data_IF_965842804592
#
_entry.id   IF_965842804592
#
_cell.length_a   1.000
_cell.length_b   1.000
_cell.length_c   1.000
_cell.angle_alpha   90.00
_cell.angle_beta   90.00
_cell.angle_gamma   90.00
#
_symmetry.space_group_name_H-M   'P 1'
#
loop_
_entity.id
_entity.type
_entity.pdbx_description
1 polymer ?
#
# COMPACT_ATOMS: atom_id res chain seq x y z
N UNK A 1 4.72 42.01 -7.81
CA UNK A 1 4.22 43.24 -7.46
C UNK A 1 2.82 43.19 -7.36
N UNK A 2 2.18 43.45 -6.18
CA UNK A 2 1.29 43.32 -5.39
C UNK A 2 0.22 42.19 -5.13
N UNK A 3 -0.37 41.61 -4.43
CA UNK A 3 -0.34 42.13 -2.95
C UNK A 3 -0.82 41.14 -2.13
N UNK A 4 0.01 41.02 -1.10
CA UNK A 4 -0.06 40.72 0.84
C UNK A 4 -1.17 42.02 0.75
N UNK A 5 -2.40 41.45 1.13
CA UNK A 5 -3.80 42.06 1.66
C UNK A 5 -3.87 41.37 3.03
N UNK A 6 -3.48 41.77 4.09
CA UNK A 6 -3.27 41.96 5.85
C UNK A 6 -4.84 41.54 6.13
N UNK A 7 -4.90 40.41 6.93
CA UNK A 7 -5.76 39.31 7.48
C UNK A 7 -5.59 40.06 9.06
N UNK A 8 -5.79 41.20 9.68
CA UNK A 8 -6.29 41.83 11.06
C UNK A 8 -7.43 41.97 11.41
N UNK A 9 -8.46 41.27 11.54
CA UNK A 9 -9.08 41.81 12.59
C UNK A 9 -11.05 41.08 11.86
N UNK A 10 -11.33 39.89 12.42
CA UNK A 10 -12.19 39.60 13.14
C UNK A 10 -12.17 38.66 13.56
N UNK A 11 -11.96 38.24 15.33
CA UNK A 11 -12.11 38.05 16.38
C UNK A 11 -13.25 38.71 17.14
N UNK A 12 -14.06 38.40 16.78
CA UNK A 12 -15.29 38.10 17.71
C UNK A 12 -17.10 37.21 17.65
N UNK A 13 -17.08 36.98 18.22
CA UNK A 13 -18.95 36.32 18.60
C UNK A 13 -19.13 35.31 17.52
N UNK A 14 -19.34 33.81 17.86
CA UNK A 14 -20.53 33.32 18.00
C UNK A 14 -20.26 32.22 16.88
N UNK A 15 -20.07 31.23 17.07
CA UNK A 15 -20.35 30.00 16.21
C UNK A 15 -19.30 28.81 16.26
N UNK A 16 -19.07 28.14 17.24
CA UNK A 16 -18.03 26.80 17.04
C UNK A 16 -18.05 25.75 15.31
N UNK A 17 -19.19 25.91 15.18
CA UNK A 17 -19.72 24.94 13.59
C UNK A 17 -19.05 25.59 12.49
N UNK A 18 -18.69 27.11 12.35
CA UNK A 18 -18.44 27.12 10.80
C UNK A 18 -16.66 27.21 11.15
N UNK A 19 -16.10 26.83 12.00
CA UNK A 19 -14.26 27.13 12.20
C UNK A 19 -14.25 25.91 11.50
N UNK A 20 -15.07 24.42 11.92
CA UNK A 20 -14.35 22.84 11.86
C UNK A 20 -14.59 23.16 9.87
N UNK A 21 -15.47 23.48 9.13
CA UNK A 21 -15.62 23.73 7.50
C UNK A 21 -14.82 24.43 6.97
N UNK A 22 -14.69 25.64 7.57
CA UNK A 22 -13.31 26.35 6.45
C UNK A 22 -11.90 25.88 7.44
N UNK A 23 -11.79 25.25 7.86
CA UNK A 23 -10.28 24.65 8.26
C UNK A 23 -10.44 23.23 7.38
N UNK A 24 -11.06 22.80 6.92
CA UNK A 24 -11.30 21.49 6.49
C UNK A 24 -11.22 22.03 4.86
N UNK A 25 -11.89 22.85 4.40
CA UNK A 25 -11.88 23.56 3.03
C UNK A 25 -10.34 24.01 2.61
N UNK A 26 -10.13 24.87 3.86
CA UNK A 26 -8.65 25.27 3.57
C UNK A 26 -7.18 23.49 3.83
N UNK A 27 -7.53 22.98 4.42
CA UNK A 27 -6.67 21.93 4.34
C UNK A 27 -6.80 21.54 2.96
N UNK A 28 -7.27 20.92 2.13
CA UNK A 28 -8.34 20.48 0.87
C UNK A 28 -7.84 21.43 -0.23
N UNK A 29 -7.93 22.62 0.27
CA UNK A 29 -7.45 23.80 -0.82
C UNK A 29 -5.92 23.88 -0.67
N UNK A 30 -4.94 23.72 0.30
CA UNK A 30 -3.79 23.81 0.80
C UNK A 30 -2.75 22.52 -0.13
N UNK A 31 -3.61 21.21 0.20
CA UNK A 31 -3.18 19.66 -0.34
C UNK A 31 -3.60 20.17 -1.92
N UNK A 32 -4.69 20.71 -2.88
CA UNK A 32 -4.68 20.69 -3.87
C UNK A 32 -4.04 21.82 -4.47
N UNK A 33 -3.31 22.45 -3.91
CA UNK A 33 -1.91 24.04 -4.46
C UNK A 33 -0.77 23.29 -4.30
N UNK A 34 -0.55 22.31 -3.16
CA UNK A 34 0.72 21.76 -3.10
C UNK A 34 1.06 20.59 -4.00
N UNK A 35 0.12 20.29 -5.21
CA UNK A 35 0.59 19.59 -6.49
C UNK A 35 2.07 19.72 -6.71
N UNK A 36 2.10 20.60 -7.02
CA UNK A 36 4.05 21.44 -6.99
C UNK A 36 5.08 21.17 -6.14
N UNK A 37 5.40 19.97 -6.41
CA UNK A 37 6.64 19.45 -6.18
C UNK A 37 7.34 19.85 -4.48
N UNK A 38 6.75 19.77 -3.40
CA UNK A 38 6.82 19.58 -2.27
C UNK A 38 6.94 18.27 -1.57
N UNK A 39 7.96 18.03 -1.36
CA UNK A 39 8.51 16.34 -0.83
C UNK A 39 7.41 16.57 0.44
N UNK A 40 6.73 14.92 0.87
CA UNK A 40 5.73 15.21 2.05
C UNK A 40 6.46 15.46 3.47
N UNK A 41 5.91 16.52 4.18
CA UNK A 41 6.65 17.03 5.82
C UNK A 41 6.20 15.63 6.52
N UNK A 42 7.09 15.32 7.37
CA UNK A 42 7.13 14.39 8.16
C UNK A 42 5.76 14.60 9.43
N UNK A 43 6.03 15.86 9.71
CA UNK A 43 4.76 16.14 10.81
C UNK A 43 3.53 16.41 9.95
N UNK A 44 3.22 16.49 8.97
CA UNK A 44 2.11 16.69 8.38
C UNK A 44 1.65 14.82 7.95
N UNK A 45 2.50 13.88 7.91
CA UNK A 45 2.46 13.04 7.80
C UNK A 45 1.59 12.32 9.29
N UNK A 46 2.41 12.82 9.91
CA UNK A 46 2.35 12.32 11.67
C UNK A 46 0.67 12.42 11.90
N UNK A 47 0.45 13.72 11.60
CA UNK A 47 -0.34 14.18 12.53
C UNK A 47 -2.09 13.66 11.26
N UNK A 48 -1.87 13.24 10.21
CA UNK A 48 -2.65 12.77 9.41
C UNK A 48 -2.72 11.39 10.18
N UNK A 49 -1.67 10.58 10.34
CA UNK A 49 -1.52 9.42 10.91
C UNK A 49 -2.62 9.52 12.13
N UNK A 50 -2.65 10.00 13.38
CA UNK A 50 -2.82 10.01 14.40
C UNK A 50 -3.99 10.76 13.89
N UNK A 51 -4.83 11.39 13.47
CA UNK A 51 -6.29 11.79 13.21
C UNK A 51 -6.93 10.31 12.99
N UNK A 52 -6.49 9.68 12.07
CA UNK A 52 -6.90 8.08 11.08
C UNK A 52 -6.88 7.13 12.66
N UNK A 53 -5.69 7.40 13.05
CA UNK A 53 -5.82 6.59 14.84
C UNK A 53 -7.40 6.60 15.16
N UNK A 54 -7.03 8.37 15.67
CA UNK A 54 -8.18 8.31 16.99
C UNK A 54 -9.70 8.13 16.36
N UNK A 55 -9.91 7.42 15.02
CA UNK A 55 -11.22 7.74 14.89
C UNK A 55 -11.38 5.99 15.02
N UNK A 56 -10.98 5.15 15.51
CA UNK A 56 -10.79 4.13 16.04
C UNK A 56 -11.10 2.91 14.60
N UNK A 57 -11.05 2.64 13.27
CA UNK A 57 -11.16 2.09 12.51
C UNK A 57 -10.70 0.66 12.69
N UNK A 58 -9.56 0.41 13.04
CA UNK A 58 -9.33 -0.55 13.48
C UNK A 58 -9.92 -1.82 14.44
N UNK A 59 -10.68 -1.13 15.25
CA UNK A 59 -11.81 -1.84 15.96
C UNK A 59 -13.12 -1.76 15.32
N UNK A 60 -13.63 -1.79 14.57
CA UNK A 60 -14.41 -2.40 13.46
C UNK A 60 -14.49 -3.52 13.32
N UNK A 61 -15.71 -4.35 12.96
CA UNK A 61 -16.31 -5.24 12.47
C UNK A 61 -15.82 -5.45 11.28
N UNK A 62 -14.69 -6.67 10.91
CA UNK A 62 -13.76 -6.86 9.42
C UNK A 62 -13.34 -5.63 8.48
N UNK A 63 -13.19 -4.82 9.38
CA UNK A 63 -11.95 -3.63 8.81
C UNK A 63 -10.84 -4.53 8.09
N UNK A 64 -9.97 -5.04 9.29
CA UNK A 64 -8.54 -5.91 8.59
C UNK A 64 -9.05 -6.66 7.02
N UNK A 65 -10.80 -7.16 7.22
CA UNK A 65 -10.87 -8.46 6.09
C UNK A 65 -10.37 -7.80 4.67
N UNK A 66 -11.86 -6.29 5.14
CA UNK A 66 -11.95 -5.36 3.63
C UNK A 66 -10.84 -4.46 3.03
N UNK A 67 -9.60 -4.12 4.27
CA UNK A 67 -8.68 -3.63 4.31
C UNK A 67 -7.82 -4.12 3.03
N UNK A 68 -7.97 -5.65 3.62
CA UNK A 68 -6.73 -6.67 2.87
C UNK A 68 -7.20 -6.84 1.37
N UNK A 69 -8.89 -6.99 1.16
CA UNK A 69 -9.15 -7.11 -0.03
C UNK A 69 -9.08 -5.98 -0.63
N UNK A 70 -9.18 -4.53 -0.14
CA UNK A 70 -8.84 -3.35 -1.64
C UNK A 70 -7.47 -3.35 -1.89
N UNK A 71 -6.27 -3.74 -0.79
CA UNK A 71 -4.49 -3.87 -1.17
C UNK A 71 -4.77 -5.08 -2.30
N UNK A 72 -5.43 -6.08 -2.20
CA UNK A 72 -5.44 -7.21 -3.09
C UNK A 72 -5.97 -6.82 -4.38
N UNK A 73 -7.01 -5.93 -4.78
CA UNK A 73 -7.66 -5.88 -5.43
C UNK A 73 -6.82 -4.54 -6.06
N UNK A 74 -6.30 -3.51 -5.36
CA UNK A 74 -5.40 -2.59 -6.56
C UNK A 74 -3.92 -3.06 -6.51
N UNK A 75 -3.38 -4.01 -5.98
CA UNK A 75 -2.17 -4.43 -5.94
C UNK A 75 -2.42 -5.84 -7.41
N UNK A 76 -3.23 -5.94 -7.77
CA UNK A 76 -3.51 -7.08 -9.02
C UNK A 76 -4.01 -6.15 -9.96
N UNK A 77 -4.76 -5.18 -9.83
CA UNK A 77 -4.89 -3.77 -10.84
C UNK A 77 -3.97 -3.42 -11.08
N UNK A 78 -2.84 -3.29 -10.71
CA UNK A 78 -1.59 -2.72 -11.34
C UNK A 78 -0.60 -3.93 -12.16
N UNK A 79 -0.87 -5.06 -11.77
CA UNK A 79 -0.57 -5.86 -12.90
C UNK A 79 -1.32 -6.71 -14.06
N UNK A 80 -2.57 -5.50 -14.09
CA UNK A 80 -3.12 -5.59 -15.29
C UNK A 80 -4.85 -6.33 -14.92
N UNK A 81 -5.33 -6.76 -13.73
CA UNK A 81 -6.56 -7.30 -13.41
C UNK A 81 -7.35 -6.41 -13.15
N UNK A 82 -8.77 -7.01 -13.80
CA UNK A 82 -9.77 -5.90 -13.66
C UNK A 82 -10.72 -6.54 -12.99
N UNK A 83 -10.82 -7.23 -12.04
CA UNK A 83 -11.65 -7.26 -10.88
C UNK A 83 -11.76 -6.30 -10.00
N UNK A 84 -12.92 -6.06 -9.65
CA UNK A 84 -13.30 -4.85 -8.44
C UNK A 84 -13.08 -5.29 -7.53
N UNK A 85 -13.41 -4.85 -6.40
CA UNK A 85 -13.43 -5.56 -4.61
C UNK A 85 -14.90 -5.65 -4.38
N UNK A 86 -15.84 -5.70 -4.97
CA UNK A 86 -17.17 -6.29 -5.20
C UNK A 86 -17.00 -7.55 -5.55
N UNK A 87 -16.19 -7.93 -6.55
CA UNK A 87 -16.14 -9.33 -7.19
C UNK A 87 -14.85 -9.56 -6.87
N UNK A 88 -14.10 -9.15 -6.16
CA UNK A 88 -12.96 -10.27 -5.46
C UNK A 88 -13.86 -10.66 -3.48
N UNK A 89 -14.12 -9.64 -3.09
CA UNK A 89 -15.27 -10.16 -2.19
C UNK A 89 -15.63 -11.18 -2.31
N UNK A 90 -16.76 -11.01 -3.41
CA UNK A 90 -17.31 -12.51 -3.70
C UNK A 90 -16.88 -13.62 -3.77
N UNK A 91 -15.82 -13.46 -4.81
CA UNK A 91 -14.86 -14.69 -4.62
C UNK A 91 -14.11 -15.29 -3.63
N UNK A 92 -13.68 -14.01 -2.81
CA UNK A 92 -13.22 -14.87 -1.17
C UNK A 92 -14.11 -15.35 -0.45
N UNK A 93 -15.06 -14.78 -0.21
CA UNK A 93 -16.14 -15.42 1.15
C UNK A 93 -16.57 -16.31 0.62
N UNK A 94 -17.16 -16.26 -0.91
CA UNK A 94 -18.27 -17.70 -1.35
C UNK A 94 -17.94 -18.07 -2.47
N UNK A 95 -16.72 -18.20 -2.95
CA UNK A 95 -16.26 -18.73 -4.00
C UNK A 95 -16.65 -18.25 -5.75
N UNK A 96 -17.60 -17.22 -5.33
CA UNK A 96 -18.04 -17.16 -6.75
C UNK A 96 -17.01 -16.72 -7.38
N UNK A 97 -16.98 -16.96 -9.14
CA UNK A 97 -16.35 -16.89 -10.36
C UNK A 97 -17.12 -15.43 -10.75
N UNK A 98 -16.20 -14.17 -11.00
CA UNK A 98 -17.04 -13.25 -11.55
C UNK A 98 -16.74 -13.30 -12.90
N UNK A 99 -18.35 -13.05 -13.43
CA UNK A 99 -18.47 -13.00 -15.12
C UNK A 99 -17.69 -12.45 -15.63
N UNK A 100 -17.38 -12.78 -16.74
CA UNK A 100 -16.34 -12.19 -17.89
C UNK A 100 -15.12 -12.00 -17.71
N UNK A 101 -14.54 -12.38 -16.38
CA UNK A 101 -13.08 -12.47 -15.92
C UNK A 101 -12.52 -13.20 -16.41
N UNK A 102 -11.20 -13.43 -17.00
CA UNK A 102 -10.20 -14.59 -16.84
C UNK A 102 -10.05 -15.49 -15.36
N UNK A 103 -9.60 -16.81 -15.84
CA UNK A 103 -9.36 -17.64 -14.85
C UNK A 103 -7.93 -16.97 -14.20
N UNK A 104 -7.24 -16.77 -14.79
CA UNK A 104 -6.29 -15.92 -14.69
C UNK A 104 -6.06 -14.49 -13.97
N UNK A 105 -6.86 -14.25 -14.07
CA UNK A 105 -7.38 -13.04 -13.26
C UNK A 105 -8.04 -13.11 -11.92
N UNK A 106 -8.82 -13.90 -11.92
CA UNK A 106 -9.16 -14.81 -10.54
C UNK A 106 -8.04 -15.17 -9.71
N UNK A 107 -7.34 -16.06 -10.42
CA UNK A 107 -6.33 -16.73 -9.54
C UNK A 107 -5.17 -16.05 -9.04
N UNK A 108 -5.23 -14.87 -10.33
CA UNK A 108 -3.96 -13.83 -9.58
C UNK A 108 -4.39 -13.28 -8.27
N UNK A 109 -6.04 -12.88 -8.22
CA UNK A 109 -6.09 -12.34 -6.64
C UNK A 109 -6.31 -13.43 -5.64
N UNK A 110 -6.85 -14.67 -5.84
CA UNK A 110 -6.77 -15.67 -4.84
C UNK A 110 -5.44 -15.74 -4.18
N UNK A 111 -4.07 -15.91 -5.12
CA UNK A 111 -3.29 -16.42 -4.62
C UNK A 111 -2.19 -15.13 -4.08
N UNK A 112 -2.49 -13.65 -4.06
CA UNK A 112 -2.57 -12.87 -4.00
C UNK A 112 -2.85 -12.86 -2.55
N UNK A 113 -4.17 -12.64 -2.06
CA UNK A 113 -4.65 -12.83 -0.60
C UNK A 113 -4.16 -13.86 -0.18
N UNK A 114 -4.18 -15.03 -0.25
CA UNK A 114 -3.50 -16.59 0.08
C UNK A 114 -2.14 -16.10 0.57
N UNK A 115 -0.88 -15.54 0.30
CA UNK A 115 0.54 -14.90 -0.09
C UNK A 115 0.26 -13.90 0.95
N UNK A 116 -0.48 -13.47 0.81
CA UNK A 116 -0.88 -11.90 2.17
C UNK A 116 -1.22 -12.53 3.57
N UNK A 117 -2.20 -13.46 3.32
CA UNK A 117 -2.48 -14.18 4.73
C UNK A 117 -1.07 -15.31 5.60
N UNK A 118 -0.60 -15.87 4.65
CA UNK A 118 1.11 -16.23 5.09
C UNK A 118 1.95 -15.36 5.65
N UNK A 119 1.55 -14.23 5.24
CA UNK A 119 2.78 -12.99 5.40
C UNK A 119 2.24 -12.57 6.81
N UNK A 120 1.20 -11.76 6.75
CA UNK A 120 0.49 -11.71 8.27
C UNK A 120 0.70 -12.68 9.49
N UNK A 121 0.39 -14.22 8.94
CA UNK A 121 1.28 -14.88 10.02
C UNK A 121 2.19 -15.10 10.49
N UNK A 122 3.41 -14.69 9.17
CA UNK A 122 4.82 -14.80 9.43
C UNK A 122 5.36 -13.42 9.98
N UNK A 123 5.17 -12.16 9.79
CA UNK A 123 4.92 -10.70 10.44
C UNK A 123 4.21 -11.35 12.04
N UNK A 124 3.50 -11.91 12.82
CA UNK A 124 3.10 -12.28 14.11
C UNK A 124 4.10 -12.36 14.74
N UNK A 125 4.69 -14.00 13.88
CA UNK A 125 5.75 -14.63 14.34
C UNK A 125 7.17 -13.92 14.22
N UNK A 126 7.23 -13.03 14.19
CA UNK A 126 8.53 -12.18 13.81
C UNK A 126 9.31 -13.08 13.17
N UNK A 127 9.21 -13.60 12.09
CA UNK A 127 9.82 -14.52 11.37
C UNK A 127 11.21 -13.56 10.26
N UNK A 128 12.35 -14.33 10.80
CA UNK A 128 13.35 -13.09 10.15
C UNK A 128 13.70 -13.87 8.20
N UNK A 129 13.82 -12.49 7.70
CA UNK A 129 14.02 -12.23 6.30
C UNK A 129 14.92 -13.27 5.94
N UNK A 130 14.72 -14.05 4.60
CA UNK A 130 15.74 -14.89 4.51
C UNK A 130 15.06 -15.43 2.81
N UNK A 131 16.19 -15.44 1.77
CA UNK A 131 15.95 -16.22 0.72
C UNK A 131 14.79 -17.01 0.56
N UNK A 132 15.05 -18.31 1.76
CA UNK A 132 13.12 -19.33 1.84
C UNK A 132 12.10 -18.33 1.88
N UNK A 133 12.54 -17.55 3.10
CA UNK A 133 10.48 -16.76 3.37
C UNK A 133 10.34 -16.15 2.25
N UNK A 134 10.93 -15.75 1.21
CA UNK A 134 10.93 -14.72 0.11
C UNK A 134 10.29 -15.82 -0.85
N UNK A 135 10.78 -16.71 -1.00
CA UNK A 135 10.69 -17.52 -2.24
C UNK A 135 9.32 -18.42 -1.88
N UNK A 136 9.19 -18.97 -0.20
CA UNK A 136 8.07 -19.62 -0.10
C UNK A 136 7.01 -18.80 0.01
N UNK A 137 6.87 -17.49 -0.12
CA UNK A 137 5.76 -16.29 -0.38
C UNK A 137 5.67 -15.71 -1.75
N UNK A 138 7.04 -15.82 -2.63
CA UNK A 138 6.44 -16.10 -3.92
C UNK A 138 6.19 -17.10 -4.79
N UNK A 139 6.06 -18.09 -3.71
CA UNK A 139 5.56 -19.58 -4.36
C UNK A 139 3.86 -19.51 -4.35
N UNK A 140 3.28 -18.72 -3.84
CA UNK A 140 2.27 -18.43 -2.97
C UNK A 140 1.43 -18.05 -4.13
N UNK A 141 2.38 -16.76 -4.18
CA UNK A 141 1.55 -15.50 -5.38
C UNK A 141 1.84 -15.93 -6.73
N UNK A 142 2.54 -17.02 -7.04
CA UNK A 142 2.49 -17.35 -8.50
C UNK A 142 1.89 -18.97 -8.56
N UNK A 143 1.12 -19.37 -7.52
CA UNK A 143 0.59 -20.39 -7.58
C UNK A 143 0.20 -21.65 -8.50
N UNK A 144 -0.78 -20.19 -9.08
CA UNK A 144 -1.76 -20.82 -10.35
C UNK A 144 -1.31 -20.01 -11.77
N UNK A 145 -0.57 -19.13 -11.79
CA UNK A 145 -0.34 -18.58 -12.54
C UNK A 145 1.15 -18.61 -13.04
N UNK A 146 2.24 -18.92 -12.29
CA UNK A 146 3.47 -19.51 -12.69
C UNK A 146 3.76 -20.28 -13.30
N UNK A 147 5.17 -21.01 -13.76
CA UNK A 147 4.52 -22.02 -14.91
C UNK A 147 6.77 -22.65 -14.67
N UNK A 148 7.01 -23.79 -15.62
CA UNK A 148 8.26 -24.29 -15.79
C UNK A 148 8.76 -22.84 -16.97
N UNK A 149 10.05 -22.46 -16.86
CA UNK A 149 10.82 -21.89 -17.99
C UNK A 149 12.58 -22.46 -18.35
N UNK A 150 12.59 -22.88 -19.01
CA UNK A 150 13.74 -23.56 -19.86
C UNK A 150 14.19 -22.43 -20.38
N UNK A 151 15.50 -21.63 -19.55
CA UNK A 151 16.18 -20.46 -19.76
C UNK A 151 17.71 -21.49 -20.01
N UNK A 152 18.63 -20.08 -20.62
CA UNK A 152 20.16 -20.70 -20.85
C UNK A 152 20.91 -20.60 -19.51
N UNK A 153 20.62 -20.23 -17.99
CA UNK A 153 20.64 -20.39 -17.12
C UNK A 153 20.25 -21.84 -16.02
N UNK A 154 19.28 -22.42 -17.13
CA UNK A 154 19.15 -24.00 -16.59
C UNK A 154 17.55 -23.69 -16.57
N UNK A 155 16.88 -24.77 -16.00
CA UNK A 155 15.27 -25.12 -15.68
C UNK A 155 15.24 -24.00 -14.34
N UNK A 156 14.18 -23.44 -14.42
CA UNK A 156 13.48 -22.91 -12.96
C UNK A 156 11.77 -22.85 -13.14
N UNK A 157 11.10 -23.00 -11.66
CA UNK A 157 9.93 -23.44 -11.96
C UNK A 157 9.16 -21.86 -10.95
N UNK A 158 8.75 -20.75 -11.78
CA UNK A 158 8.16 -20.03 -11.07
C UNK A 158 6.38 -19.77 -10.28
N UNK A 159 6.26 -21.29 -9.77
CA UNK A 159 5.46 -21.48 -9.46
C UNK A 159 5.80 -21.94 -8.17
N UNK A 160 7.08 -22.56 -7.92
CA UNK A 160 7.83 -23.15 -6.93
C UNK A 160 8.60 -21.85 -6.12
N UNK A 161 8.77 -20.61 -6.67
CA UNK A 161 8.79 -19.56 -6.34
C UNK A 161 10.72 -19.58 -6.54
N UNK A 162 11.02 -20.08 -7.33
CA UNK A 162 12.44 -20.25 -8.18
C UNK A 162 13.12 -19.21 -8.31
N UNK A 163 14.28 -18.41 -8.44
CA UNK A 163 14.80 -17.19 -8.29
C UNK A 163 14.94 -17.56 -10.24
N UNK A 164 14.82 -16.23 -10.98
CA UNK A 164 15.05 -16.15 -12.68
C UNK A 164 16.55 -16.54 -12.78
N UNK A 165 16.67 -17.70 -14.05
CA UNK A 165 17.92 -18.12 -14.14
C UNK A 165 18.02 -17.58 -15.64
N UNK A 166 17.24 -16.23 -16.18
CA UNK A 166 17.37 -15.10 -17.40
C UNK A 166 17.79 -13.72 -17.17
N UNK A 167 18.18 -12.89 -17.71
CA UNK A 167 18.12 -11.49 -18.22
C UNK A 167 16.61 -10.87 -18.01
N UNK A 168 16.32 -10.50 -17.45
CA UNK A 168 14.98 -9.34 -18.06
C UNK A 168 14.92 -8.15 -18.17
N UNK A 169 14.13 -7.74 -18.39
CA UNK A 169 13.58 -5.87 -19.07
C UNK A 169 12.58 -5.00 -18.18
N UNK A 170 12.61 -4.07 -17.99
CA UNK A 170 11.62 -3.66 -17.53
C UNK A 170 10.81 -3.03 -19.03
N UNK A 171 9.71 -3.85 -19.32
CA UNK A 171 8.76 -3.67 -20.86
C UNK A 171 9.43 -3.97 -21.42
N UNK A 172 8.83 -3.57 -23.03
CA UNK A 172 9.41 -4.13 -24.45
C UNK A 172 10.91 -3.44 -24.53
N UNK A 173 10.69 -2.18 -24.07
CA UNK A 173 12.04 -1.05 -24.57
C UNK A 173 12.83 -0.49 -23.36
N UNK A 174 12.26 -1.26 -22.04
CA UNK A 174 13.15 -0.87 -20.83
C UNK A 174 14.47 -1.27 -20.54
N UNK A 175 15.22 -0.15 -19.49
CA UNK A 175 16.43 -0.74 -18.57
C UNK A 175 16.79 -1.90 -18.37
N UNK A 176 17.67 -3.44 -18.81
CA UNK A 176 17.93 -4.12 -17.98
C UNK A 176 17.87 -4.47 -16.58
N UNK A 177 17.35 -5.16 -16.00
CA UNK A 177 17.30 -5.30 -14.51
C UNK A 177 18.93 -6.13 -14.38
N UNK A 178 19.48 -6.51 -12.99
CA UNK A 178 20.80 -6.94 -12.86
C UNK A 178 20.93 -8.30 -13.53
N UNK A 179 22.12 -8.49 -13.76
CA UNK A 179 22.44 -10.20 -13.97
C UNK A 179 21.49 -11.26 -12.95
N UNK A 180 20.67 -12.11 -13.47
CA UNK A 180 20.39 -12.98 -12.52
C UNK A 180 21.21 -14.08 -11.86
N UNK A 181 22.36 -13.97 -12.18
CA UNK A 181 24.01 -14.55 -11.65
C UNK A 181 23.83 -13.49 -10.29
N UNK A 182 23.82 -12.33 -10.15
CA UNK A 182 23.94 -11.72 -9.03
C UNK A 182 22.71 -11.32 -8.13
N UNK A 183 21.72 -12.23 -8.45
CA UNK A 183 20.48 -12.09 -8.07
C UNK A 183 20.43 -12.72 -6.02
N UNK A 184 21.22 -14.27 -6.15
CA UNK A 184 21.17 -15.03 -4.90
C UNK A 184 22.08 -14.04 -3.98
N UNK A 185 23.08 -13.08 -4.22
CA UNK A 185 24.03 -12.82 -3.06
C UNK A 185 23.10 -11.04 -2.72
N UNK A 186 22.91 -10.39 -4.32
CA UNK A 186 21.71 -9.17 -3.63
C UNK A 186 20.50 -9.18 -2.74
N UNK A 187 20.21 -10.66 -2.78
CA UNK A 187 19.17 -10.89 -2.01
C UNK A 187 19.60 -11.71 -0.43
N UNK A 188 20.83 -12.09 -0.55
CA UNK A 188 21.45 -12.27 1.13
C UNK A 188 21.77 -10.92 1.80
N UNK A 189 22.33 -9.93 0.67
CA UNK A 189 22.50 -8.53 1.45
C UNK A 189 21.26 -7.85 1.82
N UNK A 190 20.32 -8.19 0.75
CA UNK A 190 18.80 -7.19 1.06
C UNK A 190 18.72 -7.66 2.72
N UNK A 191 17.94 -9.14 2.60
CA UNK A 191 17.76 -10.18 3.87
C UNK A 191 18.24 -9.53 5.59
N UNK A 192 19.74 -9.70 5.58
CA UNK A 192 20.59 -9.34 6.30
C UNK A 192 20.51 -7.48 6.68
N UNK A 193 20.41 -6.33 6.04
CA UNK A 193 19.92 -5.56 5.75
C UNK A 193 18.49 -5.18 6.88
N UNK A 194 17.53 -6.20 5.89
CA UNK A 194 16.42 -5.70 6.45
C UNK A 194 16.17 -6.75 7.76
N UNK A 195 16.56 -7.23 8.64
CA UNK A 195 16.44 -8.07 9.75
C UNK A 195 17.33 -7.09 10.51
N UNK A 196 18.19 -6.20 10.35
CA UNK A 196 19.59 -5.38 10.81
C UNK A 196 18.78 -4.23 11.12
N UNK A 197 18.15 -3.03 10.25
CA UNK A 197 16.91 -2.14 10.78
C UNK A 197 16.01 -2.52 11.04
N UNK A 198 15.15 -3.73 10.84
CA UNK A 198 14.15 -4.09 11.19
C UNK A 198 14.23 -4.43 13.27
N UNK A 199 14.81 -5.04 13.72
CA UNK A 199 15.41 -5.55 15.02
C UNK A 199 15.63 -3.99 15.52
N UNK A 200 16.22 -2.54 15.03
CA UNK A 200 16.55 -1.34 15.47
C UNK A 200 15.30 -0.77 15.62
N UNK A 201 14.19 -0.86 14.88
CA UNK A 201 13.03 0.06 14.43
C UNK A 201 12.16 -0.82 15.88
N UNK A 202 12.23 -1.66 15.90
CA UNK A 202 11.25 -2.78 16.48
C UNK A 202 11.59 -1.76 18.76
N UNK A 203 13.23 -1.62 18.25
CA UNK A 203 13.58 -1.44 19.65
C UNK A 203 12.75 0.37 19.83
N UNK A 204 12.92 1.11 18.89
CA UNK A 204 12.78 2.49 18.70
C UNK A 204 11.64 2.96 18.45
N UNK A 205 10.75 2.17 18.25
CA UNK A 205 9.44 2.80 17.95
C UNK A 205 9.14 3.63 17.01
N UNK A 206 9.53 4.52 16.28
CA UNK A 206 9.67 5.48 15.50
C UNK A 206 8.99 4.89 14.09
N UNK A 207 7.74 5.49 14.40
CA UNK A 207 6.95 5.01 13.35
C UNK A 207 6.69 5.45 11.45
N UNK A 208 7.52 6.87 11.78
CA UNK A 208 7.97 7.76 10.66
C UNK A 208 9.02 6.48 10.12
N UNK A 209 10.31 6.00 10.48
CA UNK A 209 11.21 5.18 10.03
C UNK A 209 10.74 3.75 9.54
N UNK A 210 9.76 3.49 10.38
CA UNK A 210 9.35 2.02 10.39
C UNK A 210 8.14 2.24 8.79
N UNK A 211 7.41 3.06 8.60
CA UNK A 211 7.12 3.33 6.75
C UNK A 211 8.10 3.19 6.32
N UNK A 212 9.22 4.48 6.08
CA UNK A 212 9.90 4.24 5.65
C UNK A 212 11.07 3.29 5.17
N UNK A 213 11.42 2.23 6.33
CA UNK A 213 12.09 0.89 6.38
C UNK A 213 11.34 0.13 5.09
N UNK A 214 9.47 0.59 5.16
CA UNK A 214 8.84 -1.08 4.94
C UNK A 214 9.20 -0.22 3.02
N UNK A 215 9.42 1.09 2.31
CA UNK A 215 9.38 1.77 1.38
C UNK A 215 10.30 1.42 0.61
N UNK A 216 11.59 1.31 1.35
CA UNK A 216 12.93 0.91 0.91
C UNK A 216 12.98 -0.44 0.59
N UNK A 217 12.08 -1.33 1.51
CA UNK A 217 11.92 -2.91 1.50
C UNK A 217 11.52 -3.24 -0.07
N UNK A 218 10.09 -2.28 -0.12
CA UNK A 218 9.67 -2.24 -1.67
C UNK A 218 10.95 -1.93 -2.92
N UNK A 219 11.30 -0.65 -2.73
CA UNK A 219 12.24 -0.39 -3.98
C UNK A 219 13.11 -0.89 -3.99
N UNK A 220 13.98 -2.02 -3.02
CA UNK A 220 15.28 -2.91 -3.07
C UNK A 220 14.65 -3.75 -3.53
N UNK A 221 13.71 -4.59 -3.49
CA UNK A 221 13.31 -5.88 -3.94
C UNK A 221 12.96 -5.78 -5.36
N UNK A 222 12.25 -4.91 -5.86
CA UNK A 222 11.59 -4.66 -7.03
C UNK A 222 12.93 -4.46 -7.73
N UNK A 223 13.88 -3.41 -7.60
CA UNK A 223 14.99 -3.10 -8.31
C UNK A 223 16.25 -4.51 -8.23
N UNK A 224 15.99 -5.46 -7.25
CA UNK A 224 17.18 -6.30 -7.38
C UNK A 224 15.88 -7.14 -8.36
N UNK A 225 15.00 -7.86 -8.70
CA UNK A 225 13.76 -8.20 -9.44
C UNK A 225 14.38 -9.64 -9.45
N UNK A 226 13.82 -10.58 -8.71
CA UNK A 226 14.23 -11.62 -8.21
C UNK A 226 13.67 -12.94 -9.48
N UNK A 227 12.67 -12.42 -9.38
CA UNK A 227 11.92 -13.91 -10.32
C UNK A 227 11.67 -13.30 -11.56
N UNK A 228 10.93 -14.15 -12.55
CA UNK A 228 10.93 -13.79 -13.92
C UNK A 228 9.18 -12.86 -14.01
N UNK A 229 8.42 -13.26 -12.67
CA UNK A 229 7.33 -12.23 -12.86
C UNK A 229 6.65 -12.45 -11.34
N UNK A 230 5.91 -11.96 -11.28
CA UNK A 230 5.22 -11.58 -9.68
C UNK A 230 6.43 -10.01 -8.85
N UNK A 231 7.33 -9.79 -9.27
CA UNK A 231 8.00 -8.64 -8.35
C UNK A 231 7.07 -7.70 -8.12
N UNK A 232 6.36 -6.89 -8.73
CA UNK A 232 5.88 -5.90 -8.12
C UNK A 232 5.02 -6.24 -7.04
N UNK A 233 4.16 -7.55 -6.78
CA UNK A 233 3.24 -7.85 -5.97
C UNK A 233 4.21 -8.42 -4.97
N UNK A 234 5.17 -9.28 -5.13
CA UNK A 234 6.17 -9.35 -3.49
C UNK A 234 6.58 -8.20 -3.28
N UNK A 235 6.75 -7.26 -4.31
CA UNK A 235 7.63 -5.74 -3.47
C UNK A 235 6.37 -5.33 -2.24
N UNK A 236 5.30 -4.99 -3.13
CA UNK A 236 4.02 -4.27 -2.01
C UNK A 236 3.53 -5.00 -0.84
N UNK A 237 3.80 -6.66 -1.02
CA UNK A 237 3.35 -7.72 -0.23
C UNK A 237 4.97 -7.34 0.77
N UNK A 238 5.84 -7.47 0.45
CA UNK A 238 7.03 -7.21 1.54
C UNK A 238 7.01 -6.10 2.02
N UNK A 239 6.13 -4.99 1.67
CA UNK A 239 6.43 -3.69 2.24
C UNK A 239 4.91 -3.77 3.43
N UNK A 240 4.26 -4.19 3.00
CA UNK A 240 3.02 -4.43 3.99
C UNK A 240 3.47 -5.69 5.22
N UNK A 241 4.09 -6.79 4.94
CA UNK A 241 4.37 -7.71 5.52
C UNK A 241 5.44 -6.55 6.97
N UNK A 242 6.08 -5.81 6.82
CA UNK A 242 6.59 -4.89 7.33
C UNK A 242 6.14 -3.88 8.29
N UNK A 243 4.86 -3.34 7.36
CA UNK A 243 3.95 -2.38 7.81
C UNK A 243 2.83 -3.30 9.28
N UNK A 244 2.69 -4.63 8.93
CA UNK A 244 1.94 -5.66 9.95
C UNK A 244 2.82 -6.06 10.89
N UNK A 245 4.03 -6.29 10.54
CA UNK A 245 5.14 -6.73 11.88
C UNK A 245 5.19 -5.58 13.13
N UNK A 246 5.23 -4.05 12.31
CA UNK A 246 5.54 -2.91 13.18
C UNK A 246 3.85 -2.65 13.76
N UNK A 247 3.05 -3.07 13.33
CA UNK A 247 1.56 -2.74 13.73
C UNK A 247 1.04 -1.31 13.44
N UNK A 248 1.76 -1.29 12.07
CA UNK A 248 1.00 -0.09 11.06
C UNK A 248 -0.11 -0.27 10.46
N UNK A 249 -0.88 0.87 9.74
CA UNK A 249 -1.49 1.07 8.55
C UNK A 249 -1.24 0.29 8.15
N UNK A 250 -1.66 -0.63 6.93
CA UNK A 250 -0.81 -1.11 5.58
C UNK A 250 -1.54 -0.16 4.52
N UNK A 251 0.16 0.61 4.20
CA UNK A 251 0.22 0.96 2.45
C UNK A 251 -0.98 0.49 1.72
N UNK A 252 -1.84 1.06 0.59
CA UNK A 252 -1.95 0.75 -0.72
C UNK A 252 -1.69 1.20 -1.71
N UNK A 253 -1.28 1.07 -2.92
CA UNK A 253 -1.31 1.87 -4.30
C UNK A 253 -2.09 1.69 -4.92
N UNK A 254 -3.00 2.70 -5.44
CA UNK A 254 -4.31 2.79 -6.13
C UNK A 254 -3.90 2.32 -7.13
N UNK A 255 -4.31 1.81 -7.96
CA UNK A 255 -4.73 1.82 -9.75
C UNK A 255 -4.42 2.96 -10.39
N UNK A 256 -5.22 3.67 -10.11
CA UNK A 256 -5.60 5.00 -10.25
C UNK A 256 -4.02 5.56 -10.48
N UNK A 257 -3.20 5.71 -9.88
CA UNK A 257 -2.15 6.71 -9.66
C UNK A 257 -0.98 5.74 -10.10
N UNK A 258 -1.05 4.55 -10.58
CA UNK A 258 -0.12 3.61 -11.30
C UNK A 258 1.00 4.24 -12.04
N UNK A 259 0.46 5.42 -12.82
CA UNK A 259 1.47 5.95 -13.87
C UNK A 259 2.72 6.58 -12.88
N UNK A 260 2.28 7.05 -11.99
CA UNK A 260 2.87 8.21 -10.90
C UNK A 260 3.96 7.10 -9.81
N UNK A 261 2.89 5.69 -9.76
CA UNK A 261 3.88 4.78 -8.94
C UNK A 261 5.48 4.39 -9.91
N UNK A 262 4.96 4.05 -11.15
CA UNK A 262 5.69 3.41 -12.33
C UNK A 262 7.08 4.99 -12.13
N UNK A 263 6.77 6.36 -12.39
CA UNK A 263 7.71 6.85 -12.93
C UNK A 263 8.41 7.37 -11.49
N UNK A 264 8.06 7.07 -10.11
CA UNK A 264 8.84 7.42 -9.30
C UNK A 264 9.90 6.11 -9.15
N UNK A 265 9.13 5.26 -9.42
CA UNK A 265 10.21 3.69 -9.51
C UNK A 265 11.20 3.97 -10.33
N UNK A 266 11.15 4.31 -11.71
CA UNK A 266 11.89 4.93 -12.55
C UNK A 266 12.98 5.77 -12.23
N UNK A 267 12.12 6.79 -11.54
CA UNK A 267 13.46 8.12 -11.25
C UNK A 267 14.10 7.90 -10.21
N UNK A 268 13.81 7.07 -9.10
CA UNK A 268 14.31 6.59 -7.97
C UNK A 268 15.68 5.41 -8.51
N UNK A 269 15.40 5.13 -9.67
CA UNK A 269 16.90 4.13 -10.00
C UNK A 269 17.44 5.01 -11.27
N UNK A 270 17.01 5.91 -11.83
CA UNK A 270 18.30 6.91 -12.56
C UNK A 270 18.83 7.68 -11.67
N UNK A 271 18.26 8.51 -10.47
CA UNK A 271 18.72 9.40 -9.63
C UNK A 271 19.70 8.23 -8.87
N UNK A 272 19.39 6.91 -8.40
CA UNK A 272 20.08 6.04 -7.34
C UNK A 272 19.82 6.87 -6.07
N UNK A 273 18.33 7.13 -5.57
CA UNK A 273 17.75 7.31 -4.81
C UNK A 273 16.91 7.46 -4.26
N UNK A 274 16.64 6.99 -3.19
CA UNK A 274 14.91 6.75 -2.81
C UNK A 274 14.23 7.70 -2.13
N UNK A 275 14.50 8.84 -2.42
CA UNK A 275 13.40 9.75 -2.15
C UNK A 275 12.38 10.04 -2.98
N UNK A 276 12.77 9.65 -4.50
CA UNK A 276 11.50 9.55 -5.19
C UNK A 276 10.50 9.04 -4.95
N UNK A 277 10.68 7.67 -4.70
CA UNK A 277 9.59 6.76 -4.18
C UNK A 277 9.13 7.11 -2.52
N UNK A 278 10.55 7.28 -1.92
CA UNK A 278 9.45 7.27 -0.48
C UNK A 278 8.44 8.47 -0.55
N UNK A 279 8.74 10.17 -1.09
CA UNK A 279 7.95 10.81 -1.62
C UNK A 279 6.54 10.51 -1.72
N UNK A 280 6.87 9.02 -2.96
CA UNK A 280 5.17 9.22 -3.47
C UNK A 280 4.83 8.52 -2.46
N UNK A 281 5.55 7.25 -1.80
CA UNK A 281 4.87 6.46 -1.49
C UNK A 281 3.66 7.09 0.19
N UNK A 282 4.88 8.11 0.67
CA UNK A 282 4.11 8.55 1.56
C UNK A 282 2.97 9.75 1.67
N UNK A 283 2.86 10.29 0.23
CA UNK A 283 1.54 11.03 -0.20
C UNK A 283 0.82 9.98 -0.56
N UNK A 284 0.72 8.97 -1.21
CA UNK A 284 -0.22 7.47 -1.44
C UNK A 284 -0.80 7.44 -0.18
N UNK A 285 -0.03 7.41 0.74
CA UNK A 285 -0.70 6.87 1.80
C UNK A 285 -1.59 7.98 3.01
N UNK A 286 -1.48 9.11 2.83
CA UNK A 286 -1.69 10.26 3.73
C UNK A 286 -3.22 10.47 2.34
N UNK A 287 -2.92 10.40 1.47
CA UNK A 287 -4.26 10.76 0.51
C UNK A 287 -5.46 9.38 1.08
N UNK A 288 -4.62 8.08 1.09
CA UNK A 288 -5.66 7.07 1.56
C UNK A 288 -6.33 7.28 3.22
N UNK A 289 -5.43 7.28 3.59
CA UNK A 289 -6.05 8.01 5.21
C UNK A 289 -7.20 8.69 5.10
N UNK A 290 -6.44 9.88 4.23
CA UNK A 290 -7.49 11.02 4.65
C UNK A 290 -8.99 10.96 3.52
N UNK A 291 -8.74 10.17 2.78
CA UNK A 291 -10.24 9.45 1.90
C UNK A 291 -11.10 8.50 3.00
N UNK A 292 -10.13 7.65 3.65
CA UNK A 292 -10.52 7.18 5.26
C UNK A 292 -11.39 8.06 6.13
N UNK A 293 -10.53 9.01 6.51
CA UNK A 293 -11.47 10.35 7.73
C UNK A 293 -12.16 10.60 7.02
N UNK A 294 -12.33 11.17 5.76
CA UNK A 294 -13.66 11.52 4.67
C UNK A 294 -14.70 11.12 4.79
N UNK A 295 -14.86 9.49 4.35
CA UNK A 295 -15.43 8.94 4.58
C UNK A 295 -16.11 8.75 5.59
N UNK A 296 -15.73 8.58 7.24
CA UNK A 296 -16.16 8.20 8.49
C UNK A 296 -17.18 9.85 8.85
N UNK A 297 -16.38 11.00 8.23
CA UNK A 297 -16.79 11.86 8.59
C UNK A 297 -18.02 11.52 8.12
N UNK A 298 -18.52 11.81 6.61
CA UNK A 298 -19.42 11.69 5.77
C UNK A 298 -20.88 11.06 6.28
N UNK A 299 -20.54 9.67 6.71
CA UNK A 299 -20.96 8.73 7.17
C UNK A 299 -21.89 9.05 8.45
N UNK A 300 -20.82 9.51 9.86
CA UNK A 300 -21.80 10.04 11.09
C UNK A 300 -22.56 11.42 10.90
N UNK A 301 -21.92 12.45 9.68
CA UNK A 301 -23.35 13.60 9.42
C UNK A 301 -24.54 12.39 9.14
N UNK A 302 -24.71 11.56 7.90
CA UNK A 302 -25.94 11.29 7.83
C UNK A 302 -26.52 10.51 8.88
N UNK A 303 -25.99 9.47 9.55
CA UNK A 303 -26.67 9.27 11.07
C UNK A 303 -26.95 10.17 11.53
N UNK A 304 -26.51 11.17 11.69
CA UNK A 304 -26.96 12.29 12.79
C UNK A 304 -29.09 12.92 12.25
N UNK A 305 -28.15 13.36 10.75
CA UNK A 305 -29.46 13.51 9.82
C UNK A 305 -30.47 12.60 9.69
N UNK A 306 -30.63 11.61 10.01
CA UNK A 306 -31.54 10.37 10.01
C UNK A 306 -32.16 10.06 11.41
N UNK A 307 -31.52 10.36 12.83
CA UNK A 307 -31.72 10.34 13.74
C UNK A 307 -32.75 11.46 14.06
N UNK A 308 -32.27 13.35 13.50
CA UNK A 308 -32.99 14.02 14.10
C UNK A 308 -34.40 14.18 13.25
N UNK A 309 -34.28 13.32 11.82
CA UNK A 309 -35.91 13.17 11.72
C UNK A 309 -36.67 11.99 11.83
N UNK A 310 -36.49 11.10 12.73
CA UNK A 310 -37.20 10.16 13.09
C UNK A 310 -38.20 10.97 13.91
N UNK A 311 -39.50 11.00 13.55
CA UNK A 311 -40.56 11.86 14.66
C UNK A 311 -40.63 10.78 16.20
N UNK A 312 -40.70 11.78 17.30
CA UNK A 312 -40.93 11.51 18.75
C UNK A 312 -41.80 11.01 18.74
N UNK A 313 -41.58 9.58 19.06
CA UNK A 313 -43.31 8.29 19.29
C UNK A 313 -43.38 8.83 20.67
N UNK A 314 -44.40 9.68 20.29
CA UNK A 314 -45.14 10.42 22.28
C UNK A 314 -45.74 8.95 22.58
N UNK A 315 -45.40 8.26 23.22
CA UNK A 315 -46.37 7.28 23.94
C UNK A 315 -46.81 8.16 25.12
N UNK A 316 -48.42 8.06 24.66
CA UNK A 316 -49.55 8.53 25.24
C UNK A 316 -49.83 7.77 26.03
N UNK A 317 -49.45 7.76 27.30
CA UNK A 317 -50.16 6.43 28.45
C UNK A 317 -51.69 6.76 28.62
#
# INVERSE_FOLDING_TARGET
MVAAISFRSALNEGTGFFSLKNCLINRKLVYLLSKDKAIMNKQEFLDILEEHKELGFQEQIDYEKFYLYSIVTHSTAIEGSTMTEVENQLLFDEGLSAKGKSIIEQNMNLDLKAAYERSMEMARENTPFSIDMLKELSSIVMRRTGGIFNAPGGVFDSSKGDLRRVNVTAGTMGKSYMSYLKVPQKLEIFCKEMNERREQLLKNSDVYEQYRLSFDAHLKLVTIHPWVDGNGRMSRLIMNHLQNEFGLVPNKVFKEDKAEYINALVKSREEESNVPFQDFMFREHAKNLQQEIENYNLSMEDEEEEEEQEPRRHFRR
#
